data_IF_118701173685
#
_entry.id   IF_118701173685
#
_cell.length_a   1.000
_cell.length_b   1.000
_cell.length_c   1.000
_cell.angle_alpha   90.00
_cell.angle_beta   90.00
_cell.angle_gamma   90.00
#
_symmetry.space_group_name_H-M   'P 1'
#
loop_
_entity.id
_entity.type
_entity.pdbx_description
1 polymer ?
#
# COMPACT_ATOMS: atom_id res chain seq x y z
N UNK A 1 -22.35 -48.09 -21.70
CA UNK A 1 -21.68 -47.80 -20.74
C UNK A 1 -20.93 -46.23 -21.01
N UNK A 2 -20.93 -45.75 -19.55
CA UNK A 2 -21.59 -44.94 -19.56
C UNK A 2 -20.36 -44.05 -18.55
N UNK A 3 -19.09 -43.71 -19.06
CA UNK A 3 -18.32 -42.88 -18.34
C UNK A 3 -18.62 -42.19 -17.30
N UNK A 4 -18.67 -42.23 -15.69
CA UNK A 4 -18.94 -41.56 -14.50
C UNK A 4 -17.50 -41.48 -13.75
N UNK A 5 -16.56 -40.25 -14.31
CA UNK A 5 -15.22 -40.98 -12.66
C UNK A 5 -14.21 -39.58 -14.03
N UNK A 6 -15.25 -38.45 -13.77
CA UNK A 6 -13.97 -37.36 -14.04
C UNK A 6 -14.43 -35.77 -13.62
N UNK A 7 -15.37 -36.04 -12.38
CA UNK A 7 -15.92 -34.58 -11.92
C UNK A 7 -14.95 -34.41 -10.46
N UNK A 8 -14.63 -35.22 -9.79
CA UNK A 8 -14.02 -35.54 -8.29
C UNK A 8 -12.45 -35.41 -7.74
N UNK A 9 -11.87 -35.34 -9.51
CA UNK A 9 -10.33 -35.24 -9.10
C UNK A 9 -10.09 -33.52 -9.78
N UNK A 10 -10.80 -32.57 -9.35
CA UNK A 10 -10.28 -31.23 -10.25
C UNK A 10 -10.00 -30.04 -9.06
N UNK A 11 -10.92 -30.52 -7.90
CA UNK A 11 -10.87 -29.83 -6.88
C UNK A 11 -9.23 -30.28 -5.86
N UNK A 12 -8.37 -30.99 -5.80
CA UNK A 12 -7.08 -31.56 -5.45
C UNK A 12 -5.76 -30.68 -6.26
N UNK A 13 -5.44 -29.33 -6.15
CA UNK A 13 -4.62 -28.62 -6.52
C UNK A 13 -4.52 -27.26 -6.66
N UNK A 14 -5.78 -26.20 -6.00
CA UNK A 14 -5.25 -24.61 -6.05
C UNK A 14 -4.69 -24.59 -4.82
N UNK A 15 -3.29 -25.15 -4.70
CA UNK A 15 -2.48 -24.46 -3.13
C UNK A 15 -2.66 -23.07 -2.74
N UNK A 16 -2.81 -22.72 -1.56
CA UNK A 16 -3.20 -21.53 -1.29
C UNK A 16 -1.71 -20.34 -1.91
N UNK A 17 -1.83 -19.66 -2.88
CA UNK A 17 -0.47 -18.92 -3.07
C UNK A 17 -0.07 -17.87 -2.46
N UNK A 18 0.94 -18.02 -1.84
CA UNK A 18 1.71 -17.24 -1.10
C UNK A 18 1.68 -16.24 -1.63
N UNK A 19 1.85 -14.66 -0.64
CA UNK A 19 2.24 -13.29 -1.28
C UNK A 19 3.79 -13.37 -1.60
N UNK A 20 4.03 -12.68 -3.00
CA UNK A 20 5.38 -12.57 -3.25
C UNK A 20 6.43 -11.91 -2.12
N UNK A 21 7.59 -12.40 -2.24
CA UNK A 21 8.43 -11.83 -1.36
C UNK A 21 8.64 -10.09 -1.48
N UNK A 22 8.85 -9.28 -0.93
CA UNK A 22 8.24 -7.10 -1.07
C UNK A 22 7.09 -7.29 -1.34
N UNK A 23 6.26 -8.19 -1.63
CA UNK A 23 5.03 -7.72 -2.13
C UNK A 23 4.21 -6.82 -1.21
N UNK A 24 3.90 -5.52 -1.55
CA UNK A 24 3.08 -4.76 -0.39
C UNK A 24 1.76 -5.07 0.20
N UNK A 25 1.13 -4.95 1.41
CA UNK A 25 -0.04 -5.51 1.87
C UNK A 25 -1.15 -4.17 1.73
N UNK A 26 -2.16 -3.80 1.27
CA UNK A 26 -2.59 -2.41 1.12
C UNK A 26 -3.99 -2.94 2.74
N UNK A 27 -4.13 -1.39 2.67
CA UNK A 27 -4.94 -1.27 3.82
C UNK A 27 -6.44 -1.85 4.12
N UNK A 28 -6.76 -2.49 2.64
CA UNK A 28 -8.26 -3.13 2.78
C UNK A 28 -7.88 -4.36 3.03
N UNK A 29 -7.25 -5.03 2.91
CA UNK A 29 -5.94 -6.66 3.38
C UNK A 29 -6.05 -6.71 4.56
N UNK A 30 -4.59 -5.66 5.50
CA UNK A 30 -4.89 -5.73 6.39
C UNK A 30 -6.23 -5.20 7.29
N UNK A 31 -7.24 -5.00 7.23
CA UNK A 31 -8.89 -4.60 7.55
C UNK A 31 -8.82 -6.39 8.03
N UNK A 32 -8.83 -6.61 6.51
CA UNK A 32 -9.29 -8.09 6.26
C UNK A 32 -8.27 -9.07 7.28
N UNK A 33 -7.66 -9.20 7.34
CA UNK A 33 -6.53 -9.75 8.08
C UNK A 33 -7.13 -9.78 9.48
N UNK A 34 -7.09 -8.13 9.95
CA UNK A 34 -7.67 -8.00 11.53
C UNK A 34 -8.92 -8.87 11.79
N UNK A 35 -9.65 -8.89 11.13
CA UNK A 35 -11.35 -8.85 10.82
C UNK A 35 -11.10 -10.82 11.37
N UNK A 36 -10.38 -11.28 9.81
CA UNK A 36 -10.19 -12.92 10.31
C UNK A 36 -9.71 -13.33 11.76
N UNK A 37 -9.08 -12.79 12.20
CA UNK A 37 -8.07 -13.14 13.19
C UNK A 37 -9.22 -12.56 14.11
N UNK A 38 -9.81 -11.85 14.32
CA UNK A 38 -10.97 -11.87 15.46
C UNK A 38 -12.03 -12.42 15.75
N UNK A 39 -12.26 -12.68 13.85
CA UNK A 39 -13.58 -13.44 14.04
C UNK A 39 -13.16 -15.63 14.41
N UNK A 40 -12.08 -15.76 14.36
CA UNK A 40 -10.97 -16.75 14.81
C UNK A 40 -10.98 -16.94 16.87
N UNK A 41 -10.64 -15.55 17.22
CA UNK A 41 -10.71 -15.63 18.21
C UNK A 41 -12.20 -16.05 18.96
N UNK A 42 -12.98 -14.97 18.26
CA UNK A 42 -14.76 -15.19 19.17
C UNK A 42 -15.22 -16.44 18.81
N UNK A 43 -14.23 -17.79 18.16
CA UNK A 43 -14.86 -19.14 17.82
C UNK A 43 -14.35 -19.91 18.89
N UNK A 44 -13.57 -19.10 19.58
CA UNK A 44 -12.45 -19.48 21.23
C UNK A 44 -11.20 -19.87 21.17
N UNK A 45 -10.60 -19.67 19.55
CA UNK A 45 -9.03 -20.06 19.64
C UNK A 45 -8.25 -18.86 20.29
N UNK A 46 -6.97 -19.33 20.60
CA UNK A 46 -5.75 -18.44 20.94
C UNK A 46 -5.62 -17.42 19.91
N UNK A 47 -5.03 -16.45 20.39
CA UNK A 47 -4.64 -15.37 19.41
C UNK A 47 -3.45 -15.91 18.50
N UNK A 48 -2.44 -16.83 19.25
CA UNK A 48 -1.58 -17.19 18.34
C UNK A 48 -1.87 -18.13 17.22
N UNK A 49 -2.97 -19.47 17.60
CA UNK A 49 -3.59 -20.39 17.30
C UNK A 49 -4.43 -19.37 15.70
N UNK A 50 -5.17 -18.29 16.09
CA UNK A 50 -6.11 -17.62 15.19
C UNK A 50 -5.19 -16.46 14.15
N UNK A 51 -3.65 -16.00 14.34
CA UNK A 51 -2.93 -15.57 13.38
C UNK A 51 -2.56 -17.04 12.33
N UNK A 52 -1.94 -18.20 13.14
CA UNK A 52 -1.38 -19.41 12.22
C UNK A 52 -3.04 -19.63 10.97
N UNK A 53 -3.73 -20.06 11.52
CA UNK A 53 -5.03 -20.36 10.36
C UNK A 53 -5.02 -19.16 9.75
N UNK A 54 -5.35 -17.91 10.02
CA UNK A 54 -5.37 -16.54 8.94
C UNK A 54 -3.96 -16.54 7.94
N UNK A 55 -2.87 -17.29 8.42
CA UNK A 55 -1.33 -17.25 7.57
C UNK A 55 -2.04 -18.57 6.20
N UNK A 56 -2.39 -19.30 6.88
CA UNK A 56 -2.90 -20.40 6.15
C UNK A 56 -3.88 -20.48 5.01
N UNK A 57 -4.70 -19.78 5.50
CA UNK A 57 -6.30 -19.35 4.34
C UNK A 57 -6.04 -18.36 3.64
N UNK A 58 -4.48 -17.40 3.80
CA UNK A 58 -4.45 -15.94 3.05
C UNK A 58 -3.16 -15.92 2.37
N UNK A 59 -2.50 -17.18 2.97
CA UNK A 59 -1.25 -17.30 1.99
C UNK A 59 -0.08 -15.89 2.43
N UNK A 60 -0.02 -15.21 3.80
CA UNK A 60 0.50 -14.01 3.94
C UNK A 60 0.84 -14.87 5.51
N UNK A 61 2.19 -14.28 5.89
CA UNK A 61 3.12 -14.24 6.30
C UNK A 61 2.53 -13.81 7.64
N UNK A 62 2.68 -15.02 8.84
CA UNK A 62 2.62 -14.95 10.22
C UNK A 62 3.24 -13.31 10.79
N UNK A 63 4.20 -12.99 10.71
CA UNK A 63 4.59 -12.00 10.64
C UNK A 63 4.34 -10.53 10.44
N UNK A 64 3.92 -10.55 9.12
CA UNK A 64 2.92 -9.31 8.57
C UNK A 64 1.77 -9.16 9.28
N UNK A 65 0.66 -10.66 9.86
CA UNK A 65 -0.64 -10.61 10.54
C UNK A 65 -0.08 -9.89 12.00
N UNK A 66 0.84 -10.58 12.69
CA UNK A 66 1.29 -9.96 13.71
C UNK A 66 1.36 -8.68 13.66
N UNK A 67 2.16 -8.32 12.88
CA UNK A 67 2.45 -6.62 12.58
C UNK A 67 1.03 -5.63 12.28
N UNK A 68 0.29 -6.50 11.56
CA UNK A 68 -1.36 -5.67 11.25
C UNK A 68 -1.91 -5.76 12.71
N UNK A 69 -1.98 -6.88 13.38
CA UNK A 69 -2.60 -6.44 14.94
C UNK A 69 -1.83 -5.54 15.72
N UNK A 70 -0.57 -5.60 15.61
CA UNK A 70 -0.15 -4.99 16.82
C UNK A 70 -0.65 -3.33 16.70
N UNK A 71 -0.75 -3.04 14.92
CA UNK A 71 -0.70 -1.93 14.49
C UNK A 71 -2.43 -1.11 14.97
N UNK A 72 -3.15 -2.91 14.64
CA UNK A 72 -4.45 -1.97 14.87
C UNK A 72 -5.00 -1.61 15.99
N UNK A 73 -4.09 -2.73 17.12
CA UNK A 73 -4.24 -1.97 18.70
C UNK A 73 -3.89 -0.86 19.16
N UNK A 74 -2.73 -0.57 18.71
CA UNK A 74 -2.65 0.13 19.08
C UNK A 74 -3.06 1.86 18.72
N UNK A 75 -2.68 1.82 17.14
CA UNK A 75 -3.37 2.53 16.67
C UNK A 75 -4.82 3.04 16.18
N UNK A 76 -5.84 1.72 16.41
CA UNK A 76 -7.26 1.93 16.09
C UNK A 76 -7.47 1.54 14.28
N UNK A 77 -6.35 1.88 13.60
CA UNK A 77 -6.17 2.37 12.14
C UNK A 77 -5.11 1.20 11.43
N UNK A 78 -5.94 0.61 10.58
CA UNK A 78 -4.99 0.35 9.05
C UNK A 78 -4.36 1.50 8.58
N UNK A 79 -3.20 1.18 8.64
CA UNK A 79 -2.21 2.14 7.76
C UNK A 79 -1.62 1.33 6.75
N UNK A 80 -1.37 1.93 5.60
CA UNK A 80 -0.46 1.27 4.93
C UNK A 80 0.95 1.86 4.61
N UNK A 81 1.89 1.47 3.96
CA UNK A 81 3.11 2.05 4.02
C UNK A 81 2.85 3.51 3.37
N UNK A 82 3.72 4.73 3.70
CA UNK A 82 3.32 5.82 2.99
C UNK A 82 3.39 6.06 1.69
N UNK A 83 2.02 6.49 0.71
CA UNK A 83 2.43 6.31 -0.52
C UNK A 83 3.17 8.21 -0.69
N UNK A 84 3.12 9.25 0.42
CA UNK A 84 3.44 10.09 0.43
C UNK A 84 5.38 10.04 0.97
N UNK A 85 6.44 11.13 0.28
CA UNK A 85 7.68 11.21 0.69
C UNK A 85 7.76 11.15 2.12
N UNK A 86 8.91 10.84 2.72
CA UNK A 86 8.90 11.14 4.07
C UNK A 86 9.34 12.76 4.49
N UNK A 87 10.01 12.96 3.37
CA UNK A 87 10.59 14.32 3.16
C UNK A 87 10.21 15.24 1.96
N UNK A 88 9.62 16.50 2.61
CA UNK A 88 9.11 17.55 1.98
C UNK A 88 10.25 18.05 0.84
N UNK A 89 10.44 18.00 -0.35
CA UNK A 89 11.09 19.00 -1.25
C UNK A 89 11.29 20.54 -0.87
N UNK A 90 12.12 21.39 -0.97
CA UNK A 90 12.07 22.62 -1.01
C UNK A 90 10.66 23.08 -1.77
N UNK A 91 10.11 22.96 -2.98
CA UNK A 91 9.32 23.30 -3.69
C UNK A 91 7.62 23.40 -2.44
N UNK A 92 7.87 21.99 -1.90
CA UNK A 92 6.56 21.71 -1.11
C UNK A 92 6.18 22.77 0.27
N UNK A 93 7.24 23.63 0.12
CA UNK A 93 7.64 24.25 1.64
C UNK A 93 7.17 25.82 1.20
N UNK A 94 7.25 26.12 -0.30
CA UNK A 94 6.63 27.25 -1.05
C UNK A 94 5.28 27.48 -0.75
N UNK A 95 4.72 28.81 -0.22
CA UNK A 95 3.67 29.33 -0.31
C UNK A 95 2.79 29.09 -1.33
N UNK A 96 1.72 28.98 -2.02
CA UNK A 96 1.13 29.31 -3.43
C UNK A 96 1.00 30.76 -3.53
N UNK A 97 1.30 31.48 -2.85
CA UNK A 97 2.05 32.93 -3.15
C UNK A 97 3.13 33.10 -3.90
N UNK A 98 3.91 32.40 -3.39
CA UNK A 98 4.91 32.13 -3.83
C UNK A 98 5.82 31.49 -4.98
N UNK A 99 4.28 30.22 -5.09
CA UNK A 99 4.27 29.58 -6.53
C UNK A 99 4.31 29.71 -7.63
N UNK A 100 3.26 30.95 -8.00
CA UNK A 100 2.11 32.06 -8.81
C UNK A 100 3.49 32.64 -9.71
N UNK A 101 4.18 33.35 -9.00
CA UNK A 101 5.71 33.62 -9.97
C UNK A 101 6.49 32.77 -10.62
N UNK A 102 6.86 32.02 -9.88
CA UNK A 102 7.73 30.59 -10.70
C UNK A 102 7.10 30.14 -11.92
N UNK A 103 5.92 29.52 -11.67
CA UNK A 103 4.80 28.85 -12.49
C UNK A 103 4.44 30.15 -13.73
N UNK A 104 4.71 31.71 -13.51
CA UNK A 104 4.71 32.21 -14.87
C UNK A 104 6.01 32.62 -15.81
N UNK A 105 6.70 32.45 -15.07
CA UNK A 105 7.92 32.26 -15.03
C UNK A 105 8.61 31.06 -16.14
N UNK A 106 8.48 29.92 -15.71
CA UNK A 106 8.33 28.68 -16.59
C UNK A 106 7.03 28.92 -17.38
N UNK A 107 6.38 29.15 -17.38
CA UNK A 107 5.05 29.66 -18.64
C UNK A 107 5.63 30.25 -19.20
N UNK A 108 6.30 31.57 -19.28
CA UNK A 108 6.81 32.52 -20.25
C UNK A 108 7.97 31.87 -21.12
N UNK A 109 8.83 30.96 -20.28
CA UNK A 109 10.13 30.19 -20.85
C UNK A 109 9.30 29.46 -21.97
N UNK A 110 8.53 28.68 -21.66
CA UNK A 110 7.49 27.83 -22.66
C UNK A 110 6.66 28.28 -23.70
N UNK A 111 6.59 29.74 -23.10
CA UNK A 111 5.94 30.21 -24.79
C UNK A 111 6.52 30.51 -25.82
N UNK A 112 7.86 31.44 -25.17
CA UNK A 112 9.11 32.04 -25.97
C UNK A 112 9.41 30.78 -26.59
N UNK A 113 9.11 29.70 -26.96
CA UNK A 113 9.97 28.64 -26.96
C UNK A 113 11.45 28.62 -26.33
N UNK A 114 11.91 28.85 -25.17
CA UNK A 114 13.21 29.20 -24.40
C UNK A 114 13.35 28.29 -23.81
N UNK A 115 14.71 27.23 -23.80
CA UNK A 115 15.16 26.36 -22.65
C UNK A 115 15.33 27.25 -21.89
N UNK A 116 14.84 27.09 -20.43
CA UNK A 116 14.67 27.57 -19.51
C UNK A 116 15.98 27.05 -18.51
N UNK A 117 17.38 28.56 -18.19
CA UNK A 117 18.27 27.95 -17.89
C UNK A 117 18.64 28.97 -16.07
N UNK A 118 19.08 28.39 -15.35
CA UNK A 118 19.47 28.93 -13.67
C UNK A 118 19.70 30.66 -13.83
N UNK A 119 20.69 30.98 -14.66
CA UNK A 119 20.76 32.21 -14.98
C UNK A 119 19.50 33.69 -15.36
N UNK A 120 18.82 32.84 -16.68
CA UNK A 120 17.48 33.31 -17.38
C UNK A 120 16.47 33.22 -16.00
N UNK A 121 16.29 32.08 -15.39
CA UNK A 121 15.05 31.84 -14.01
C UNK A 121 15.69 33.49 -13.03
N UNK A 122 16.89 33.25 -12.88
CA UNK A 122 17.09 34.20 -11.51
C UNK A 122 16.99 35.86 -11.71
N UNK A 123 17.17 36.05 -13.18
CA UNK A 123 16.73 37.57 -13.98
C UNK A 123 15.32 37.53 -14.05
N UNK A 124 14.78 36.40 -14.10
CA UNK A 124 13.26 37.14 -14.12
C UNK A 124 12.36 36.77 -12.72
N UNK A 125 12.72 36.38 -11.79
CA UNK A 125 12.61 37.20 -10.31
C UNK A 125 12.90 37.80 -9.97
N UNK A 126 14.14 38.87 -10.43
CA UNK A 126 14.63 39.46 -9.77
C UNK A 126 13.76 41.04 -10.73
#
# INVERSE_FOLDING_TARGET
MDNINNEDNVENQLSVLKNKSSQYIGRGQRIILFNMVKKHINEGKSKNASVILTSEETGISKSTIWSTIKQMEHDGKATSPLKKRKRASQYDKLSEEQKKPLRKVFHNFFINNEIPNLSKIYQSVI
#
